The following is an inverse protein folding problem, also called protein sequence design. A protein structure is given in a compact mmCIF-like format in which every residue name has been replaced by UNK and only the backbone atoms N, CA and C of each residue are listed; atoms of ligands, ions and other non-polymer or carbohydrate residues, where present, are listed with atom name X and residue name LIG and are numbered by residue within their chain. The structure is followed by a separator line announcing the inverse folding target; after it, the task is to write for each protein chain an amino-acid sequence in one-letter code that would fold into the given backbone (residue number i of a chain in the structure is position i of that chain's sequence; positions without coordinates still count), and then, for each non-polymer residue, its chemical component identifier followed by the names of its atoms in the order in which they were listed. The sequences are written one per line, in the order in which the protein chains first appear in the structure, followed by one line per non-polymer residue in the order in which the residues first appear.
data_IF_465613198038
#
_entry.id   IF_465613198038
#
_cell.length_a   1.000
_cell.length_b   1.000
_cell.length_c   1.000
_cell.angle_alpha   90.00
_cell.angle_beta   90.00
_cell.angle_gamma   90.00
#
_symmetry.space_group_name_H-M   'P 1'
#
loop_
_entity.id
_entity.type
_entity.pdbx_description
1 polymer ?
#
# COMPACT_ATOMS: atom_id res chain seq x y z
N UNK A 1 -19.33 6.96 19.88
CA UNK A 1 -19.11 5.79 18.66
C UNK A 1 -19.62 6.49 17.80
N UNK A 2 -18.87 6.21 16.60
CA UNK A 2 -19.44 6.75 15.18
C UNK A 2 -19.69 5.42 14.74
N UNK A 3 -21.38 5.01 13.65
CA UNK A 3 -22.35 4.23 13.43
C UNK A 3 -21.33 3.95 12.38
N UNK A 4 -20.40 2.84 12.26
CA UNK A 4 -19.72 2.96 11.39
C UNK A 4 -20.56 1.59 10.25
N UNK A 5 -21.13 1.61 9.29
CA UNK A 5 -22.12 0.91 8.47
C UNK A 5 -20.85 -0.12 7.98
N UNK A 6 -21.28 -1.37 8.17
CA UNK A 6 -20.30 -2.37 8.27
C UNK A 6 -21.23 -3.08 6.62
N UNK A 7 -20.26 -3.51 5.85
CA UNK A 7 -20.95 -3.91 4.30
C UNK A 7 -20.48 -5.28 4.09
N UNK A 8 -20.88 -6.52 4.02
CA UNK A 8 -20.77 -7.68 3.51
C UNK A 8 -19.69 -7.61 2.33
N UNK A 9 -18.73 -8.29 2.61
CA UNK A 9 -17.29 -8.34 1.17
C UNK A 9 -17.91 -8.98 -0.07
N UNK A 10 -18.04 -8.48 -0.75
CA UNK A 10 -18.73 -9.02 -2.27
C UNK A 10 -17.74 -10.00 -2.59
N UNK A 11 -16.43 -9.95 -2.28
CA UNK A 11 -15.50 -11.08 -3.17
C UNK A 11 -15.49 -11.75 -2.00
N UNK A 12 -15.70 -12.32 -0.78
CA UNK A 12 -15.80 -13.26 -0.61
C UNK A 12 -16.92 -14.13 -0.01
N UNK A 13 -18.31 -13.08 -0.01
CA UNK A 13 -19.61 -13.07 -0.02
C UNK A 13 -19.75 -13.27 1.81
N UNK A 14 -19.05 -12.65 2.60
CA UNK A 14 -19.15 -12.83 3.85
C UNK A 14 -17.87 -14.17 4.73
N UNK A 15 -17.45 -15.04 4.23
CA UNK A 15 -16.88 -16.08 4.39
C UNK A 15 -15.44 -15.81 5.06
N UNK A 16 -15.21 -14.88 4.31
CA UNK A 16 -13.32 -14.43 4.90
C UNK A 16 -12.66 -15.03 3.62
N UNK A 17 -12.86 -16.13 3.03
CA UNK A 17 -11.51 -16.97 2.48
C UNK A 17 -12.10 -16.52 1.27
N UNK A 18 -10.79 -16.44 0.11
CA UNK A 18 -10.28 -15.93 -1.11
C UNK A 18 -10.89 -17.49 -1.91
N UNK A 19 -12.12 -16.75 -2.64
CA UNK A 19 -12.62 -17.98 -3.21
C UNK A 19 -12.29 -18.89 -4.80
N UNK A 20 -10.84 -17.86 -5.22
CA UNK A 20 -9.94 -17.98 -6.31
C UNK A 20 -9.02 -18.67 -6.13
N UNK A 21 -8.46 -18.98 -4.70
CA UNK A 21 -7.51 -19.99 -4.15
C UNK A 21 -8.01 -21.07 -3.32
N UNK A 22 -9.03 -21.92 -4.41
CA UNK A 22 -8.45 -23.45 -4.16
C UNK A 22 -7.43 -24.01 -3.70
N UNK A 23 -6.92 -23.75 -2.16
CA UNK A 23 -5.73 -24.64 -1.63
C UNK A 23 -4.93 -26.18 -2.16
N UNK A 24 -5.66 -26.50 -3.40
CA UNK A 24 -5.14 -27.81 -3.58
C UNK A 24 -3.75 -28.27 -3.44
N UNK A 25 -3.64 -28.91 -3.07
CA UNK A 25 -2.00 -29.27 -3.35
C UNK A 25 -1.45 -29.06 -4.81
N UNK A 26 -0.70 -28.62 -5.26
CA UNK A 26 0.10 -29.27 -6.55
C UNK A 26 0.48 -30.13 -7.19
N UNK A 27 1.28 -31.07 -6.49
CA UNK A 27 1.65 -32.19 -6.42
C UNK A 27 0.19 -33.33 -6.71
N UNK A 28 -0.21 -33.45 -5.75
CA UNK A 28 -1.52 -34.51 -5.58
C UNK A 28 -2.80 -34.33 -6.55
N UNK A 29 -2.90 -32.89 -6.69
CA UNK A 29 -3.97 -32.06 -7.08
C UNK A 29 -5.47 -32.17 -6.49
N UNK A 30 -5.24 -32.23 -5.22
CA UNK A 30 -6.50 -32.51 -4.38
C UNK A 30 -6.51 -33.60 -4.26
N UNK A 31 -5.74 -35.09 -4.44
CA UNK A 31 -6.49 -36.19 -4.67
C UNK A 31 -5.64 -36.81 -2.72
N UNK A 32 -4.81 -35.82 -2.40
CA UNK A 32 -3.98 -36.56 -0.98
C UNK A 32 -3.34 -37.56 -1.26
N UNK A 33 -2.96 -38.07 -2.48
CA UNK A 33 -2.22 -39.52 -2.59
C UNK A 33 -1.50 -39.55 -3.90
N UNK A 34 -0.65 -39.88 -3.90
CA UNK A 34 0.45 -40.14 -5.58
C UNK A 34 0.77 -41.32 -5.71
N UNK A 35 0.67 -42.00 -6.78
CA UNK A 35 1.02 -43.13 -7.14
C UNK A 35 2.59 -43.74 -7.74
N UNK A 36 3.39 -44.13 -6.77
CA UNK A 36 4.53 -44.53 -7.26
C UNK A 36 4.98 -46.02 -6.99
N UNK A 37 5.20 -46.10 -8.76
CA UNK A 37 5.53 -48.03 -8.53
C UNK A 37 4.21 -48.44 -8.41
N UNK A 38 3.06 -48.33 -8.97
CA UNK A 38 2.25 -48.53 -8.64
C UNK A 38 1.27 -48.70 -7.72
N UNK A 39 1.93 -48.46 -6.35
CA UNK A 39 1.14 -48.22 -5.13
C UNK A 39 0.86 -47.20 -4.86
N UNK A 40 -0.34 -46.94 -4.21
CA UNK A 40 -0.70 -45.06 -3.88
C UNK A 40 -0.24 -45.40 -2.26
N UNK A 41 0.86 -43.51 -2.33
CA UNK A 41 1.56 -43.11 -1.09
C UNK A 41 0.34 -42.10 -0.63
N UNK A 42 0.68 -41.81 0.46
CA UNK A 42 0.01 -40.38 0.72
C UNK A 42 1.33 -39.54 0.64
N UNK A 43 0.27 -38.44 0.03
CA UNK A 43 1.24 -37.31 -1.02
C UNK A 43 2.63 -36.26 0.37
N UNK A 44 4.32 -36.65 0.54
CA UNK A 44 4.43 -36.06 1.16
C UNK A 44 4.60 -34.66 1.32
N UNK A 45 3.90 -33.65 0.49
CA UNK A 45 3.86 -32.70 0.09
C UNK A 45 2.66 -31.68 1.44
N UNK A 46 1.43 -32.23 1.20
CA UNK A 46 -0.05 -31.96 1.82
C UNK A 46 -0.38 -33.10 3.03
N UNK A 47 0.55 -34.01 3.04
CA UNK A 47 0.31 -35.44 4.22
C UNK A 47 -0.84 -35.83 4.29
N UNK A 48 -1.53 -36.11 2.66
CA UNK A 48 -3.01 -36.57 2.68
C UNK A 48 -4.04 -35.81 2.66
N UNK A 49 -4.19 -34.46 3.15
CA UNK A 49 -4.80 -33.57 2.97
C UNK A 49 -5.65 -33.21 1.66
N UNK A 50 -4.47 -33.24 0.71
CA UNK A 50 -4.68 -32.57 -0.51
C UNK A 50 -5.24 -31.19 -0.87
N UNK A 51 -4.73 -30.58 0.41
CA UNK A 51 -4.40 -29.40 0.54
C UNK A 51 -3.36 -28.64 0.88
N UNK A 52 -2.90 -27.47 0.01
CA UNK A 52 -1.46 -26.82 0.52
C UNK A 52 -1.38 -26.27 1.54
N UNK A 53 -0.70 -27.25 2.48
CA UNK A 53 -0.42 -26.52 3.59
C UNK A 53 -0.18 -24.76 3.84
N UNK A 54 -0.50 -24.07 5.05
CA UNK A 54 -0.34 -22.29 4.73
C UNK A 54 -0.47 -21.63 3.54
N UNK A 55 -1.69 -21.93 2.56
CA UNK A 55 -2.28 -21.59 1.46
C UNK A 55 -3.79 -21.06 1.86
N UNK A 56 -4.43 -21.40 2.61
CA UNK A 56 -5.37 -21.14 2.75
C UNK A 56 -5.43 -19.39 3.05
N UNK A 57 -5.11 -18.36 2.11
CA UNK A 57 -5.29 -16.72 2.28
C UNK A 57 -6.13 -16.52 2.60
N UNK A 58 -6.82 -15.82 3.27
CA UNK A 58 -7.51 -15.11 3.90
C UNK A 58 -7.79 -14.25 2.64
N UNK A 59 -9.35 -13.90 2.38
CA UNK A 59 -9.66 -12.53 1.69
C UNK A 59 -8.91 -11.63 1.77
N UNK A 60 -8.34 -11.07 0.50
CA UNK A 60 -7.42 -10.04 0.55
C UNK A 60 -8.13 -8.55 0.90
N UNK A 61 -9.62 -8.92 0.11
CA UNK A 61 -10.66 -6.97 0.13
C UNK A 61 -10.42 -6.89 1.74
N UNK A 62 -10.99 -8.25 2.82
CA UNK A 62 -11.22 -7.77 3.67
C UNK A 62 -10.14 -8.77 4.82
N UNK A 63 -9.48 -8.96 4.52
CA UNK A 63 -8.00 -9.57 5.26
C UNK A 63 -8.64 -10.41 6.31
N UNK A 64 -9.60 -11.16 5.52
CA UNK A 64 -10.07 -12.98 6.28
C UNK A 64 -11.60 -12.10 7.12
N UNK A 65 -12.05 -10.64 7.46
CA UNK A 65 -13.03 -11.12 8.01
C UNK A 65 -14.33 -10.83 7.87
N UNK A 66 -14.43 -10.88 6.72
CA UNK A 66 -16.24 -11.17 5.27
C UNK A 66 -16.57 -10.26 5.67
N UNK A 67 -16.45 -9.00 6.24
CA UNK A 67 -16.83 -7.80 6.14
C UNK A 67 -15.84 -5.92 5.74
N UNK A 68 -16.05 -5.09 5.09
CA UNK A 68 -15.52 -3.92 4.84
C UNK A 68 -16.50 -2.81 5.52
N UNK A 69 -15.33 -1.74 6.23
CA UNK A 69 -16.08 -0.87 6.77
C UNK A 69 -16.66 0.22 5.52
N UNK A 70 -17.94 0.61 5.54
CA UNK A 70 -18.33 1.46 4.42
C UNK A 70 -17.68 3.13 4.25
N UNK A 71 -16.73 2.98 3.96
CA UNK A 71 -15.56 4.18 3.64
C UNK A 71 -16.64 5.55 2.49
N UNK A 72 -17.27 4.78 1.90
CA UNK A 72 -17.74 5.37 0.96
C UNK A 72 -18.29 7.28 1.11
N UNK A 73 -19.07 7.25 2.26
CA UNK A 73 -19.50 8.52 2.58
C UNK A 73 -18.32 9.29 3.17
N UNK A 74 -17.15 8.63 4.10
CA UNK A 74 -16.40 9.74 4.60
C UNK A 74 -15.66 10.31 3.38
N UNK A 75 -15.14 9.02 2.11
CA UNK A 75 -14.56 9.46 0.88
C UNK A 75 -15.18 10.39 -0.28
N UNK A 76 -16.51 10.30 0.30
CA UNK A 76 -17.67 11.79 -0.66
C UNK A 76 -17.27 12.48 0.13
N UNK A 77 -17.30 12.62 1.38
CA UNK A 77 -16.53 14.27 2.40
C UNK A 77 -15.39 14.55 2.18
N UNK A 78 -14.39 13.47 2.36
CA UNK A 78 -12.99 14.44 1.84
C UNK A 78 -13.02 14.91 0.43
N UNK A 79 -13.46 14.59 -0.85
CA UNK A 79 -13.48 14.97 -1.49
C UNK A 79 -14.52 16.45 -2.22
N UNK A 80 -15.25 16.57 -1.55
CA UNK A 80 -15.95 17.42 -1.29
C UNK A 80 -15.03 18.88 -0.45
N UNK A 81 -14.40 18.24 0.66
CA UNK A 81 -13.54 19.12 1.46
C UNK A 81 -12.47 19.24 0.65
N UNK A 82 -11.47 18.60 -0.43
CA UNK A 82 -10.63 19.19 -1.29
C UNK A 82 -10.85 19.78 -2.24
N UNK A 83 -11.93 19.95 -2.81
CA UNK A 83 -12.88 20.63 -3.74
C UNK A 83 -12.80 22.10 -3.20
N UNK A 84 -13.42 22.03 -1.81
CA UNK A 84 -13.78 23.50 -1.06
C UNK A 84 -12.62 24.25 -1.26
N UNK A 85 -11.12 23.11 -0.40
CA UNK A 85 -9.99 23.91 -0.18
C UNK A 85 -9.10 24.69 -1.15
N UNK A 86 -9.42 23.66 -2.62
CA UNK A 86 -8.68 24.51 -4.13
C UNK A 86 -9.57 25.30 -4.25
N UNK A 87 -11.16 25.34 -3.93
CA UNK A 87 -11.88 26.86 -4.39
C UNK A 87 -11.43 28.22 -3.80
N UNK A 88 -11.17 27.98 -2.37
CA UNK A 88 -10.66 29.01 -1.02
C UNK A 88 -9.60 28.89 -1.59
N UNK A 89 -8.52 28.27 -2.06
CA UNK A 89 -7.24 28.72 -2.49
C UNK A 89 -6.78 29.34 -3.62
N UNK A 90 -7.75 28.82 -4.61
CA UNK A 90 -7.98 29.75 -5.94
C UNK A 90 -8.58 31.24 -5.63
N UNK A 91 -9.33 31.46 -4.77
CA UNK A 91 -9.87 32.66 -4.68
C UNK A 91 -9.21 33.26 -3.80
N UNK A 92 -7.97 33.41 -2.79
CA UNK A 92 -6.90 33.87 -1.98
C UNK A 92 -5.55 34.52 -3.37
N UNK A 93 -5.48 33.28 -4.07
CA UNK A 93 -5.08 33.62 -5.33
C UNK A 93 -5.02 34.53 -6.11
N UNK A 94 -6.18 34.68 -6.82
CA UNK A 94 -7.09 35.54 -7.24
C UNK A 94 -6.68 37.05 -6.74
N UNK A 95 -7.02 37.01 -5.23
CA UNK A 95 -7.30 38.46 -4.67
C UNK A 95 -5.50 38.94 -4.47
N UNK A 96 -4.70 37.90 -4.44
CA UNK A 96 -3.39 38.42 -4.27
C UNK A 96 -2.59 38.92 -5.40
N UNK A 97 -2.90 38.26 -6.45
CA UNK A 97 -2.31 38.13 -8.06
C UNK A 97 -2.80 39.42 -8.59
N UNK A 98 -4.35 39.85 -8.61
CA UNK A 98 -5.38 40.13 -9.32
C UNK A 98 -5.27 39.80 -10.48
N UNK A 99 -4.79 38.63 -11.54
CA UNK A 99 -5.05 38.19 -12.33
C UNK A 99 -5.80 37.18 -11.91
N UNK A 100 -6.98 37.51 -12.99
CA UNK A 100 -8.21 36.18 -13.29
C UNK A 100 -7.46 34.93 -13.86
N UNK A 101 -8.20 33.94 -13.63
CA UNK A 101 -7.80 32.94 -14.07
C UNK A 101 -7.64 32.89 -15.54
N UNK A 102 -7.04 32.48 -16.69
CA UNK A 102 -7.52 31.71 -17.75
C UNK A 102 -8.12 31.38 -18.32
N UNK A 103 -9.23 31.26 -18.64
CA UNK A 103 -10.78 30.75 -19.27
C UNK A 103 -9.90 29.44 -20.59
N UNK A 104 -9.82 28.66 -19.51
CA UNK A 104 -10.07 27.02 -19.75
C UNK A 104 -11.01 26.31 -20.50
N UNK A 105 -12.01 26.92 -20.66
CA UNK A 105 -13.69 27.37 -21.58
C UNK A 105 -12.94 27.03 -22.56
N UNK A 106 -12.07 27.28 -23.33
CA UNK A 106 -11.76 27.24 -24.88
C UNK A 106 -11.10 26.16 -25.05
N UNK A 107 -10.60 25.42 -24.16
CA UNK A 107 -10.20 24.22 -24.45
C UNK A 107 -10.85 22.70 -24.37
N UNK A 108 -10.73 22.38 -25.99
CA UNK A 108 -11.98 21.35 -26.19
C UNK A 108 -12.19 19.98 -25.33
N UNK A 109 -12.73 20.06 -24.21
CA UNK A 109 -12.69 18.81 -23.56
C UNK A 109 -13.08 17.64 -23.97
N UNK A 110 -12.59 17.43 -25.35
CA UNK A 110 -12.53 15.85 -26.40
C UNK A 110 -11.14 15.89 -26.59
N UNK A 111 -10.05 15.80 -25.65
CA UNK A 111 -9.13 14.59 -26.26
C UNK A 111 -10.10 13.35 -26.33
N UNK A 112 -10.09 12.59 -27.24
CA UNK A 112 -10.99 11.33 -27.55
C UNK A 112 -10.52 10.33 -26.68
N UNK A 113 -11.61 10.70 -25.52
CA UNK A 113 -11.84 9.25 -25.08
C UNK A 113 -11.72 7.89 -25.29
N UNK A 114 -10.93 7.33 -25.88
CA UNK A 114 -10.94 6.29 -26.95
C UNK A 114 -10.23 5.83 -27.58
N UNK A 115 -9.19 6.76 -28.15
CA UNK A 115 -7.81 6.03 -28.72
C UNK A 115 -6.81 6.12 -27.81
N UNK A 116 -6.20 5.27 -27.13
CA UNK A 116 -5.01 4.38 -26.65
C UNK A 116 -4.32 4.80 -27.76
N UNK A 117 -3.48 5.27 -28.16
CA UNK A 117 -2.45 5.32 -28.90
C UNK A 117 -2.95 3.69 -29.04
N UNK A 118 -2.95 2.67 -30.15
CA UNK A 118 -2.65 1.39 -30.55
C UNK A 118 -1.45 1.80 -30.55
N UNK A 119 -0.65 1.12 -29.77
CA UNK A 119 1.01 1.26 -29.26
C UNK A 119 1.66 1.00 -30.70
N UNK A 120 2.08 1.84 -31.37
CA UNK A 120 3.31 1.92 -32.18
C UNK A 120 4.01 0.70 -31.38
N UNK A 121 4.08 -0.44 -31.74
CA UNK A 121 4.80 -1.43 -31.15
C UNK A 121 6.16 -0.73 -30.94
N UNK A 122 6.40 -0.41 -29.80
CA UNK A 122 7.69 0.08 -28.70
C UNK A 122 8.66 -1.13 -29.84
N UNK A 123 9.46 -0.92 -31.10
CA UNK A 123 9.96 -1.93 -31.17
C UNK A 123 11.17 -2.23 -30.16
N UNK A 124 11.18 -3.27 -29.74
CA UNK A 124 11.88 -3.89 -28.21
C UNK A 124 13.19 -4.57 -28.64
N UNK A 125 12.94 -5.15 -29.84
CA UNK A 125 14.22 -5.30 -30.29
C UNK A 125 15.74 -4.67 -30.88
N UNK A 126 15.56 -3.39 -30.23
CA UNK A 126 16.81 -2.12 -29.58
C UNK A 126 17.03 -2.25 -28.47
N UNK A 127 16.57 -3.07 -27.09
CA UNK A 127 17.15 -2.61 -26.10
C UNK A 127 18.22 -3.34 -25.90
N UNK A 128 19.53 -3.24 -26.17
CA UNK A 128 20.53 -3.86 -25.81
C UNK A 128 20.44 -4.33 -24.63
N UNK A 129 20.69 -6.12 -24.93
CA UNK A 129 20.67 -6.82 -24.04
C UNK A 129 21.99 -6.20 -22.95
N UNK A 130 22.20 -5.44 -22.23
CA UNK A 130 22.86 -5.62 -21.12
C UNK A 130 22.12 -4.91 -19.33
N UNK A 131 22.21 -6.26 -18.88
CA UNK A 131 22.19 -6.45 -17.62
C UNK A 131 23.72 -5.99 -16.87
N UNK A 132 23.59 -4.73 -17.62
CA UNK A 132 25.14 -3.91 -16.02
C UNK A 132 24.57 -3.69 -14.83
N UNK A 133 25.23 -4.85 -14.40
CA UNK A 133 24.58 -4.82 -12.66
C UNK A 133 24.32 -3.42 -12.03
N UNK A 134 23.51 -3.12 -11.83
CA UNK A 134 23.27 -2.13 -10.98
C UNK A 134 23.54 -2.21 -8.97
N UNK A 135 24.84 -2.19 -9.31
CA UNK A 135 25.47 -2.55 -7.83
C UNK A 135 25.83 -0.77 -7.49
N UNK A 136 25.62 -0.27 -6.39
CA UNK A 136 26.27 0.77 -6.02
C UNK A 136 24.76 1.84 -6.27
N UNK A 137 24.03 2.36 -5.60
CA UNK A 137 23.31 3.59 -5.05
C UNK A 137 22.82 3.33 -3.64
N UNK A 138 23.07 2.23 -2.90
CA UNK A 138 22.99 2.37 -1.48
C UNK A 138 23.23 3.26 -0.68
N UNK A 139 24.74 3.68 -1.12
CA UNK A 139 25.56 4.50 0.37
C UNK A 139 25.27 6.27 0.25
N UNK A 140 24.76 6.59 -0.52
CA UNK A 140 24.45 8.66 -0.57
C UNK A 140 23.46 8.71 0.32
N UNK A 141 22.36 7.85 0.51
CA UNK A 141 21.39 8.78 1.91
C UNK A 141 21.92 8.31 3.19
N UNK A 142 22.81 7.69 3.30
CA UNK A 142 23.64 7.65 4.71
C UNK A 142 24.39 8.39 5.32
N UNK A 143 24.84 9.41 4.60
CA UNK A 143 26.03 10.79 4.43
C UNK A 143 24.45 12.02 5.11
N UNK A 144 24.15 12.40 4.37
CA UNK A 144 22.92 13.11 4.84
C UNK A 144 22.04 12.97 6.15
N UNK A 145 21.74 12.01 6.70
CA UNK A 145 21.35 11.80 8.48
C UNK A 145 22.15 11.79 9.39
N UNK A 146 23.47 11.78 8.65
CA UNK A 146 24.94 12.42 10.06
C UNK A 146 24.82 13.59 10.36
N UNK A 147 25.03 13.96 9.58
CA UNK A 147 25.54 15.98 9.55
C UNK A 147 24.56 16.54 10.21
N UNK A 148 22.63 16.00 10.14
CA UNK A 148 21.84 16.49 10.94
C UNK A 148 21.55 16.16 12.13
N UNK A 149 22.14 15.12 12.34
CA UNK A 149 22.59 14.89 14.17
C UNK A 149 23.50 15.52 14.62
N UNK A 150 24.55 16.06 14.50
CA UNK A 150 25.98 16.63 15.61
C UNK A 150 25.26 18.02 15.98
N UNK A 151 24.34 19.06 15.48
CA UNK A 151 23.93 20.27 15.59
C UNK A 151 23.57 20.54 16.85
N UNK A 152 23.05 19.54 17.67
CA UNK A 152 21.72 19.78 18.79
C UNK A 152 22.49 19.26 19.94
N UNK A 153 22.72 19.79 20.90
CA UNK A 153 23.24 19.17 22.27
C UNK A 153 22.39 18.24 22.90
N UNK A 154 21.13 18.31 22.78
CA UNK A 154 20.35 17.29 23.10
C UNK A 154 19.90 15.68 22.69
N UNK A 155 21.17 15.58 21.46
CA UNK A 155 21.08 14.45 20.52
C UNK A 155 21.44 12.99 21.48
N UNK A 156 21.99 12.83 22.54
CA UNK A 156 21.98 12.03 23.71
C UNK A 156 20.91 11.06 23.86
N UNK A 157 20.01 11.63 23.84
CA UNK A 157 18.88 10.67 24.55
C UNK A 157 17.66 10.58 23.83
N UNK A 158 18.32 10.22 22.04
CA UNK A 158 17.17 9.12 21.08
C UNK A 158 18.12 7.99 20.50
N UNK A 159 18.84 8.05 20.67
CA UNK A 159 19.74 6.60 20.44
C UNK A 159 19.58 5.40 20.79
N UNK A 160 18.87 5.08 22.06
CA UNK A 160 18.22 3.92 22.45
C UNK A 160 16.84 3.74 21.79
N UNK A 161 16.09 4.47 21.98
CA UNK A 161 14.37 4.28 20.97
C UNK A 161 14.95 3.52 19.78
N UNK A 162 15.78 4.51 18.90
CA UNK A 162 15.87 3.44 17.64
C UNK A 162 16.09 2.84 17.34
N UNK A 163 16.62 1.56 18.10
CA UNK A 163 17.12 0.29 17.89
C UNK A 163 15.61 -0.80 18.00
N UNK A 164 14.50 0.02 18.48
CA UNK A 164 13.40 -1.00 18.74
C UNK A 164 12.15 -0.49 18.41
N UNK A 165 12.13 -0.80 16.74
CA UNK A 165 11.31 0.35 15.84
C UNK A 165 10.64 -1.02 15.19
N UNK A 166 10.33 -2.07 15.83
CA UNK A 166 8.95 -3.68 15.44
C UNK A 166 7.95 -3.36 15.89
N UNK A 167 7.62 -2.49 17.11
CA UNK A 167 6.19 -2.35 17.33
C UNK A 167 6.07 -1.29 17.46
N UNK A 168 4.49 -0.62 16.82
CA UNK A 168 4.19 0.22 16.79
C UNK A 168 3.61 0.87 17.84
N UNK A 169 3.40 0.42 19.11
CA UNK A 169 3.46 1.21 20.55
C UNK A 169 4.43 1.85 20.80
N UNK A 170 5.73 2.04 19.83
CA UNK A 170 6.92 2.89 20.60
C UNK A 170 6.86 3.65 20.13
N UNK A 171 6.69 3.99 18.54
CA UNK A 171 6.61 5.28 17.96
C UNK A 171 5.38 6.06 18.84
N UNK A 172 4.69 5.65 19.50
CA UNK A 172 3.50 6.63 20.21
C UNK A 172 4.58 7.48 21.28
N UNK A 173 5.21 6.28 22.04
CA UNK A 173 5.68 6.74 23.27
C UNK A 173 7.22 7.85 23.29
N UNK A 174 7.93 7.80 22.01
CA UNK A 174 8.39 8.37 21.20
C UNK A 174 7.88 10.15 20.52
N UNK A 175 6.66 9.91 20.47
CA UNK A 175 6.23 11.53 19.90
C UNK A 175 6.10 11.89 21.17
N UNK A 176 4.95 10.95 22.04
CA UNK A 176 4.63 11.79 23.43
C UNK A 176 5.99 12.75 24.24
N UNK A 177 7.12 11.68 24.39
CA UNK A 177 8.54 12.73 24.69
C UNK A 177 8.87 13.59 24.30
N UNK A 178 8.62 13.45 22.73
CA UNK A 178 9.02 14.72 22.04
C UNK A 178 8.77 15.57 21.92
N UNK A 179 7.44 15.39 22.64
CA UNK A 179 6.37 16.54 22.57
C UNK A 179 5.93 17.06 24.20
N UNK A 180 6.81 16.48 25.11
CA UNK A 180 7.02 17.38 26.25
C UNK A 180 8.62 17.82 26.70
N UNK A 181 9.17 17.35 26.03
CA UNK A 181 10.71 18.11 25.63
C UNK A 181 10.58 19.57 25.29
N UNK A 182 9.78 19.82 24.21
CA UNK A 182 8.84 20.51 23.32
C UNK A 182 8.36 21.59 23.93
N UNK A 183 7.47 21.50 25.39
CA UNK A 183 7.19 22.03 26.11
C UNK A 183 7.70 22.56 27.43
N UNK A 184 8.70 22.33 27.69
CA UNK A 184 9.86 22.80 28.45
C UNK A 184 9.37 22.01 29.36
N UNK A 185 8.58 20.98 29.60
CA UNK A 185 8.07 20.16 30.99
C UNK A 185 9.08 19.02 31.74
N UNK A 186 10.11 19.38 30.97
CA UNK A 186 10.92 18.10 31.55
C UNK A 186 12.35 18.84 32.42
#
# INVERSE_FOLDING_TARGET
MTNQQIIVCVFCKGTGKNPHFRGTCPVCKGRGKNQVTGKYMACGDCRGSGQKRGTSLTCYSCAGFGVIPDTREELRQARQEIRKIREEMEEERIELTGRQPRDTSGIPDGLPDGTRPVGTRLDTSRYPSGYRKIGRKANRRKRQSKEFMEESESGRFCQSCAKSTKDNDLIKVCLECFRQIKQGSL
#
